data_IF_386456015736
#
_entry.id   IF_386456015736
#
_cell.length_a   1.000
_cell.length_b   1.000
_cell.length_c   1.000
_cell.angle_alpha   90.00
_cell.angle_beta   90.00
_cell.angle_gamma   90.00
#
_symmetry.space_group_name_H-M   'P 1'
#
loop_
_entity.id
_entity.type
_entity.pdbx_description
1 polymer ?
#
# COMPACT_ATOMS: atom_id res chain seq x y z
N UNK A 1 -18.26 -59.83 31.47
CA UNK A 1 -17.77 -58.98 30.88
C UNK A 1 -18.20 -58.24 30.38
N UNK A 2 -19.88 -58.34 29.81
CA UNK A 2 -20.56 -57.87 28.93
C UNK A 2 -20.81 -56.44 29.16
N UNK A 3 -21.16 -56.41 30.57
CA UNK A 3 -21.61 -54.57 31.00
C UNK A 3 -20.74 -53.93 30.55
N UNK A 4 -19.54 -53.94 30.41
CA UNK A 4 -18.56 -52.68 30.26
C UNK A 4 -18.86 -52.45 28.89
N UNK A 5 -19.40 -53.23 27.73
CA UNK A 5 -19.45 -52.96 26.08
C UNK A 5 -20.58 -52.26 25.84
N UNK A 6 -21.97 -52.73 26.67
CA UNK A 6 -22.91 -52.09 26.43
C UNK A 6 -23.10 -50.49 27.05
N UNK A 7 -22.20 -50.30 28.02
CA UNK A 7 -22.12 -48.96 28.65
C UNK A 7 -21.38 -47.59 27.47
N UNK A 8 -20.46 -48.70 27.02
CA UNK A 8 -19.08 -47.81 26.17
C UNK A 8 -20.28 -47.37 24.33
N UNK A 9 -20.79 -48.45 24.21
CA UNK A 9 -21.62 -48.78 23.05
C UNK A 9 -22.56 -47.45 23.27
N UNK A 10 -23.30 -47.35 24.63
CA UNK A 10 -24.54 -46.49 24.80
C UNK A 10 -23.70 -44.98 24.86
N UNK A 11 -22.34 -44.80 25.34
CA UNK A 11 -22.05 -43.64 25.62
C UNK A 11 -21.33 -43.23 24.19
N UNK A 12 -20.45 -43.68 22.96
CA UNK A 12 -20.89 -43.14 21.83
C UNK A 12 -21.41 -43.02 21.24
N UNK A 13 -23.21 -43.87 21.28
CA UNK A 13 -24.53 -43.35 20.55
C UNK A 13 -24.98 -41.84 21.23
N UNK A 14 -24.35 -41.59 22.19
CA UNK A 14 -24.94 -39.97 22.98
C UNK A 14 -23.71 -39.07 22.27
N UNK A 15 -22.69 -39.58 22.34
CA UNK A 15 -21.69 -38.61 22.00
C UNK A 15 -22.42 -38.08 20.24
N UNK A 16 -22.26 -39.28 19.20
CA UNK A 16 -23.03 -39.15 17.86
C UNK A 16 -24.24 -38.20 17.64
N UNK A 17 -25.12 -38.55 18.62
CA UNK A 17 -26.22 -38.17 19.09
C UNK A 17 -26.04 -36.37 18.93
N UNK A 18 -25.55 -36.08 20.29
CA UNK A 18 -24.63 -34.43 20.46
C UNK A 18 -24.35 -33.53 19.26
N UNK A 19 -23.28 -34.59 18.82
CA UNK A 19 -22.63 -34.15 17.69
C UNK A 19 -23.41 -34.06 16.23
N UNK A 20 -24.14 -35.07 16.20
CA UNK A 20 -25.13 -34.33 14.98
C UNK A 20 -26.08 -33.31 14.77
N UNK A 21 -26.75 -32.98 16.37
CA UNK A 21 -27.33 -31.69 16.61
C UNK A 21 -26.54 -30.56 16.47
N UNK A 22 -25.01 -30.76 16.86
CA UNK A 22 -24.64 -29.46 16.56
C UNK A 22 -23.98 -29.28 15.10
N UNK A 23 -23.53 -30.01 14.76
CA UNK A 23 -23.90 -30.20 13.30
C UNK A 23 -24.76 -29.59 12.66
N UNK A 24 -26.09 -30.15 12.84
CA UNK A 24 -27.21 -29.68 12.15
C UNK A 24 -27.49 -27.68 12.79
N UNK A 25 -27.62 -27.75 13.70
CA UNK A 25 -27.16 -26.14 13.95
C UNK A 25 -26.40 -25.31 13.15
N UNK A 26 -24.81 -25.98 13.06
CA UNK A 26 -24.00 -25.00 12.33
C UNK A 26 -24.32 -25.18 10.79
N UNK A 27 -25.01 -26.13 10.43
CA UNK A 27 -25.27 -25.68 8.85
C UNK A 27 -26.29 -25.04 8.96
N UNK A 28 -27.79 -24.96 9.69
CA UNK A 28 -29.07 -24.34 9.86
C UNK A 28 -28.15 -22.48 10.00
N UNK A 29 -27.23 -22.37 10.79
CA UNK A 29 -26.83 -21.10 11.02
C UNK A 29 -25.84 -20.70 9.85
N UNK A 30 -25.42 -21.58 9.17
CA UNK A 30 -24.44 -21.16 7.51
C UNK A 30 -25.36 -21.16 6.50
N UNK A 31 -26.50 -21.43 6.59
CA UNK A 31 -27.82 -21.46 5.55
C UNK A 31 -28.35 -20.20 5.52
N UNK A 32 -28.59 -19.93 7.15
CA UNK A 32 -29.09 -18.26 7.25
C UNK A 32 -27.98 -17.22 6.70
N UNK A 33 -26.82 -17.23 6.72
CA UNK A 33 -25.13 -16.79 6.79
C UNK A 33 -25.40 -16.86 5.41
N UNK A 34 -25.64 -17.27 4.53
CA UNK A 34 -25.67 -17.82 3.04
C UNK A 34 -26.59 -17.33 2.60
N UNK A 35 -27.68 -16.90 2.81
CA UNK A 35 -29.33 -16.28 2.58
C UNK A 35 -28.99 -14.88 2.77
N UNK A 36 -28.57 -14.48 3.90
CA UNK A 36 -28.25 -13.14 4.78
C UNK A 36 -27.22 -12.58 3.50
N UNK A 37 -25.76 -13.19 3.26
CA UNK A 37 -24.95 -12.51 2.19
C UNK A 37 -25.35 -12.37 0.79
N UNK A 38 -26.23 -13.38 0.47
CA UNK A 38 -27.30 -13.39 -0.56
C UNK A 38 -27.84 -12.45 -1.04
N UNK A 39 -28.56 -11.72 0.36
CA UNK A 39 -29.49 -10.80 -0.05
C UNK A 39 -29.07 -9.28 0.24
N UNK A 40 -27.81 -9.13 0.89
CA UNK A 40 -26.85 -7.87 0.89
C UNK A 40 -26.06 -7.92 -0.31
N UNK A 41 -25.84 -9.05 -0.79
CA UNK A 41 -24.91 -9.19 -2.09
C UNK A 41 -24.95 -8.03 -2.76
N UNK A 42 -25.98 -7.55 -3.68
CA UNK A 42 -26.21 -6.70 -4.30
C UNK A 42 -26.42 -5.26 -4.00
N UNK A 43 -25.52 -4.89 -2.74
CA UNK A 43 -25.53 -3.50 -2.48
C UNK A 43 -24.27 -3.46 -2.62
N UNK A 44 -22.94 -4.86 -2.50
CA UNK A 44 -21.81 -4.39 -2.68
C UNK A 44 -21.08 -4.78 -4.19
N UNK A 45 -20.07 -3.41 -4.32
CA UNK A 45 -19.22 -3.83 -5.93
C UNK A 45 -18.02 -4.33 -5.52
N UNK A 46 -17.50 -5.76 -5.70
CA UNK A 46 -16.25 -6.42 -5.68
C UNK A 46 -15.17 -5.84 -6.70
N UNK A 47 -14.58 -6.71 -6.43
CA UNK A 47 -12.84 -6.68 -7.69
C UNK A 47 -13.32 -7.26 -8.08
N UNK A 48 -13.83 -8.56 -8.70
CA UNK A 48 -14.69 -9.36 -10.20
C UNK A 48 -15.67 -8.41 -10.64
N UNK A 49 -16.44 -7.45 -9.73
CA UNK A 49 -17.27 -7.35 -10.60
C UNK A 49 -17.04 -5.74 -11.57
N UNK A 50 -15.85 -5.02 -11.18
CA UNK A 50 -14.96 -3.98 -11.93
C UNK A 50 -14.42 -4.38 -12.99
N UNK A 51 -13.62 -5.80 -12.57
CA UNK A 51 -13.02 -6.21 -13.80
C UNK A 51 -13.44 -6.72 -14.91
N UNK A 52 -15.10 -7.40 -14.33
CA UNK A 52 -16.24 -8.22 -15.06
C UNK A 52 -17.17 -6.59 -15.70
N UNK A 53 -16.60 -5.23 -15.74
CA UNK A 53 -17.28 -3.95 -16.47
C UNK A 53 -18.75 -3.69 -16.01
N UNK A 54 -18.65 -4.14 -14.44
CA UNK A 54 -20.29 -4.14 -13.89
C UNK A 54 -20.29 -2.73 -13.03
N UNK A 55 -19.30 -2.22 -12.84
CA UNK A 55 -19.15 -0.53 -12.01
C UNK A 55 -18.24 0.08 -12.77
N UNK A 56 -19.10 1.31 -14.19
CA UNK A 56 -18.03 1.72 -14.91
C UNK A 56 -17.71 3.33 -14.08
N UNK A 57 -18.86 3.55 -13.22
CA UNK A 57 -18.93 4.68 -12.05
C UNK A 57 -17.68 4.30 -11.61
N UNK A 58 -17.15 3.71 -10.85
CA UNK A 58 -15.59 3.09 -10.31
C UNK A 58 -14.47 3.51 -11.40
N UNK A 59 -14.76 2.96 -12.49
CA UNK A 59 -13.51 3.22 -13.81
C UNK A 59 -13.75 4.84 -13.72
N UNK A 60 -14.94 5.02 -13.83
CA UNK A 60 -14.68 6.76 -14.86
C UNK A 60 -14.63 7.38 -13.42
N UNK A 61 -14.74 7.64 -12.29
CA UNK A 61 -14.18 8.13 -10.98
C UNK A 61 -12.41 7.94 -10.73
N UNK A 62 -11.93 7.13 -11.53
CA UNK A 62 -10.50 6.28 -11.19
C UNK A 62 -9.75 7.04 -11.98
N UNK A 63 -10.31 7.10 -13.08
CA UNK A 63 -9.53 7.96 -14.52
C UNK A 63 -9.48 10.01 -14.29
N UNK A 64 -10.82 10.30 -12.90
CA UNK A 64 -10.98 11.59 -12.66
C UNK A 64 -9.31 11.79 -11.61
N UNK A 65 -9.40 10.83 -10.92
CA UNK A 65 -8.60 10.85 -9.43
C UNK A 65 -6.93 10.57 -9.91
N UNK A 66 -6.77 9.97 -11.11
CA UNK A 66 -5.40 9.75 -11.59
C UNK A 66 -5.08 11.06 -11.90
N UNK A 67 -6.01 12.36 -12.61
CA UNK A 67 -5.42 13.45 -12.73
C UNK A 67 -4.72 14.54 -11.63
N UNK A 68 -5.63 14.32 -10.25
CA UNK A 68 -5.28 14.98 -9.32
C UNK A 68 -4.42 14.83 -8.52
N UNK A 69 -4.91 13.40 -8.08
CA UNK A 69 -3.65 12.41 -6.98
C UNK A 69 -2.21 12.58 -7.33
N UNK A 70 -1.56 12.24 -6.14
CA UNK A 70 0.13 12.24 -6.53
C UNK A 70 0.18 10.35 -6.98
N UNK A 71 1.06 10.04 -7.61
CA UNK A 71 1.08 8.66 -8.48
C UNK A 71 1.51 7.84 -7.01
N UNK A 72 0.36 7.02 -6.61
CA UNK A 72 0.14 6.16 -5.49
C UNK A 72 0.02 5.07 -6.47
N UNK A 73 0.63 3.52 -6.23
CA UNK A 73 1.00 2.44 -6.32
C UNK A 73 0.27 1.30 -5.44
N UNK A 74 -0.37 0.22 -5.59
CA UNK A 74 -0.25 -0.80 -4.70
C UNK A 74 0.96 -1.78 -4.35
N UNK A 75 0.98 -2.13 -3.73
CA UNK A 75 2.13 -2.93 -3.19
C UNK A 75 1.43 -4.77 -3.13
N UNK A 76 1.41 -5.12 -3.97
CA UNK A 76 0.79 -6.75 -3.89
C UNK A 76 1.74 -7.46 -3.74
N UNK A 77 1.94 -7.52 -2.35
CA UNK A 77 3.24 -9.08 -2.10
C UNK A 77 2.08 -10.34 -1.82
N UNK A 78 2.72 -11.24 -2.82
CA UNK A 78 2.12 -12.18 -3.31
C UNK A 78 2.99 -13.20 -3.31
N UNK A 79 2.14 -14.60 -2.64
CA UNK A 79 2.80 -16.15 -3.01
C UNK A 79 2.08 -17.01 -3.43
N UNK A 80 2.33 -17.90 -4.02
CA UNK A 80 1.77 -18.99 -4.35
C UNK A 80 1.83 -19.96 -3.29
N UNK A 81 0.43 -20.84 -2.80
CA UNK A 81 0.72 -21.82 -1.93
C UNK A 81 0.52 -22.80 -2.59
N UNK A 82 1.78 -24.16 -2.76
CA UNK A 82 1.47 -25.44 -3.47
C UNK A 82 0.33 -26.34 -3.72
N UNK A 83 0.25 -26.86 -1.81
CA UNK A 83 -0.69 -27.26 -1.27
C UNK A 83 -2.61 -26.99 -1.82
N UNK A 84 -2.51 -25.33 -1.39
CA UNK A 84 -3.72 -25.11 -2.28
C UNK A 84 -4.00 -24.56 -3.27
N UNK A 85 -3.01 -24.85 -4.19
CA UNK A 85 -3.01 -24.32 -5.76
C UNK A 85 -3.88 -22.92 -6.40
N UNK A 86 -3.35 -22.18 -5.26
CA UNK A 86 -3.80 -21.03 -4.66
C UNK A 86 -2.65 -19.57 -4.54
N UNK A 87 -3.04 -18.16 -5.45
CA UNK A 87 -2.44 -17.14 -4.73
C UNK A 87 -2.92 -16.21 -3.69
N UNK A 88 -1.84 -16.60 -2.57
CA UNK A 88 -2.10 -15.45 -1.50
C UNK A 88 -1.42 -14.38 -1.81
N UNK A 89 -2.04 -12.73 -1.44
CA UNK A 89 -1.71 -11.32 -1.54
C UNK A 89 -1.98 -11.54 0.36
N UNK A 90 -0.82 -10.37 0.26
CA UNK A 90 -0.94 -9.80 2.10
C UNK A 90 -1.92 -8.52 1.88
N UNK A 91 -2.91 -8.34 3.33
CA UNK A 91 -3.00 -7.32 3.44
C UNK A 91 -3.10 -7.20 5.08
N UNK A 92 -3.62 -6.11 5.34
CA UNK A 92 -3.55 -5.63 7.42
C UNK A 92 -4.74 -5.94 7.81
N UNK A 93 -4.63 -6.78 9.09
CA UNK A 93 -5.61 -7.11 9.80
C UNK A 93 -7.35 -6.58 8.89
N UNK A 94 -7.20 -5.49 8.83
CA UNK A 94 -8.45 -4.54 7.91
C UNK A 94 -8.63 -4.96 6.63
N UNK A 95 -8.12 -5.90 5.91
CA UNK A 95 -8.07 -6.08 4.39
C UNK A 95 -7.31 -5.07 3.69
N UNK A 96 -6.55 -3.86 3.96
CA UNK A 96 -5.83 -2.82 3.23
C UNK A 96 -4.78 -3.52 2.66
N UNK A 97 -5.07 -2.69 1.48
CA UNK A 97 -3.94 -3.05 0.86
C UNK A 97 -2.53 -2.10 1.28
N UNK A 98 -1.03 -2.75 1.49
CA UNK A 98 -0.08 -1.77 1.02
C UNK A 98 0.17 -0.84 -0.30
N UNK A 99 0.51 0.07 -0.33
CA UNK A 99 0.83 1.01 -1.11
C UNK A 99 2.29 1.95 -0.84
N UNK A 100 3.01 2.48 -1.94
CA UNK A 100 3.94 3.81 -2.11
C UNK A 100 3.66 4.43 -2.93
N UNK A 101 4.28 5.50 -2.87
CA UNK A 101 4.41 6.59 -3.87
C UNK A 101 5.65 6.51 -4.64
N UNK A 102 4.94 6.79 -6.06
CA UNK A 102 6.27 6.64 -7.22
C UNK A 102 7.70 7.41 -6.68
N UNK A 103 8.98 6.83 -7.07
CA UNK A 103 10.00 7.42 -6.47
C UNK A 103 10.35 6.69 -4.97
N UNK A 104 9.33 6.28 -4.44
CA UNK A 104 9.99 5.63 -3.09
C UNK A 104 11.10 4.09 -3.86
N UNK A 105 11.93 3.80 -2.40
CA UNK A 105 12.34 2.64 -2.69
C UNK A 105 11.98 1.32 -1.91
N UNK A 106 10.90 0.57 -3.14
CA UNK A 106 10.21 -0.18 -3.04
C UNK A 106 10.40 -1.17 -2.21
N UNK A 107 11.99 -1.87 -2.10
CA UNK A 107 11.84 -2.97 -1.43
C UNK A 107 12.44 -2.43 0.18
N UNK A 108 12.90 -1.54 0.51
CA UNK A 108 12.35 -0.44 1.20
C UNK A 108 11.04 -0.41 2.37
N UNK A 109 10.09 0.06 1.21
CA UNK A 109 9.00 -0.13 1.54
C UNK A 109 8.38 -1.17 2.31
N UNK A 110 8.72 -2.25 1.10
CA UNK A 110 8.15 -3.73 1.76
C UNK A 110 8.42 -4.58 3.08
N UNK A 111 10.18 -3.80 3.13
CA UNK A 111 10.83 -4.18 4.50
C UNK A 111 9.99 -3.54 5.88
N UNK A 112 9.30 -2.20 5.37
CA UNK A 112 8.23 -1.38 6.25
C UNK A 112 7.51 -1.72 6.82
N UNK A 113 6.72 -2.08 5.77
CA UNK A 113 5.20 -2.18 5.60
C UNK A 113 4.61 -4.00 5.75
N UNK A 114 5.47 -4.68 5.19
CA UNK A 114 4.93 -5.89 4.96
C UNK A 114 5.78 -6.90 5.64
N UNK A 115 7.18 -7.45 4.74
CA UNK A 115 7.92 -8.21 5.34
C UNK A 115 9.30 -8.03 5.73
N UNK A 116 10.22 -8.75 6.57
CA UNK A 116 12.04 -8.17 6.25
C UNK A 116 12.68 -9.38 5.03
N UNK A 117 11.92 -10.43 4.60
CA UNK A 117 12.14 -11.19 3.49
C UNK A 117 12.45 -10.21 2.61
N UNK A 118 13.15 -10.71 1.79
CA UNK A 118 13.35 -10.35 0.20
C UNK A 118 12.29 -10.43 -0.16
N UNK A 119 12.00 -9.74 -1.69
CA UNK A 119 11.60 -10.55 -2.45
C UNK A 119 11.97 -11.44 -3.61
N UNK A 120 11.52 -12.68 -4.27
CA UNK A 120 12.22 -13.50 -5.24
C UNK A 120 11.80 -12.58 -6.38
N UNK A 121 11.03 -11.79 -6.82
CA UNK A 121 11.08 -10.82 -7.97
C UNK A 121 10.15 -9.81 -8.11
N UNK A 122 10.10 -9.06 -8.71
CA UNK A 122 9.18 -7.30 -8.93
C UNK A 122 8.64 -7.96 -10.38
N UNK A 123 7.27 -7.63 -9.98
CA UNK A 123 6.62 -7.57 -11.15
C UNK A 123 5.47 -6.81 -11.73
N UNK A 124 5.94 -5.75 -12.63
CA UNK A 124 4.82 -4.90 -13.46
C UNK A 124 3.72 -5.74 -13.91
N UNK A 125 2.65 -5.25 -13.76
CA UNK A 125 0.89 -5.42 -14.11
C UNK A 125 0.60 -4.92 -15.64
N UNK A 126 1.33 -3.95 -16.46
CA UNK A 126 1.37 -3.46 -17.49
C UNK A 126 2.48 -2.87 -17.87
N UNK A 127 2.91 -3.41 -19.57
CA UNK A 127 3.89 -3.29 -20.39
C UNK A 127 4.78 -2.22 -20.44
N UNK A 128 6.13 -2.03 -20.51
CA UNK A 128 7.08 -0.76 -20.83
C UNK A 128 6.28 -0.45 -22.00
N UNK A 129 6.26 -1.08 -23.01
CA UNK A 129 5.70 -0.22 -24.68
C UNK A 129 4.49 0.30 -24.33
N UNK A 130 3.66 0.30 -23.45
CA UNK A 130 2.28 1.08 -23.53
C UNK A 130 2.40 2.03 -23.36
N UNK A 131 3.63 3.16 -22.96
CA UNK A 131 3.41 4.56 -22.76
C UNK A 131 3.96 4.82 -23.89
N UNK A 132 3.58 4.20 -25.38
CA UNK A 132 4.08 5.44 -26.36
C UNK A 132 2.50 5.08 -27.05
N UNK A 133 1.21 4.56 -26.74
CA UNK A 133 0.30 4.42 -27.45
C UNK A 133 -0.36 5.66 -27.55
N UNK A 134 -0.73 5.76 -26.15
CA UNK A 134 -1.53 7.16 -25.63
C UNK A 134 -1.47 8.21 -25.80
N UNK A 135 -0.29 8.64 -26.72
CA UNK A 135 0.29 9.93 -27.25
C UNK A 135 -0.26 9.79 -28.80
N UNK A 136 -0.99 8.99 -29.19
CA UNK A 136 -1.49 8.82 -30.67
C UNK A 136 -2.90 9.46 -31.17
N UNK A 137 -3.29 11.02 -30.10
CA UNK A 137 -4.34 11.55 -30.73
C UNK A 137 -4.16 13.34 -30.60
N UNK A 138 -2.87 13.77 -30.99
CA UNK A 138 -2.67 15.33 -30.64
C UNK A 138 -2.02 15.83 -31.53
N UNK A 139 -2.15 16.28 -32.78
CA UNK A 139 -1.81 17.00 -34.44
C UNK A 139 -0.56 17.15 -34.58
N UNK A 140 -0.32 17.12 -36.07
CA UNK A 140 1.18 17.83 -36.58
C UNK A 140 2.01 19.17 -36.15
N UNK A 141 2.74 19.01 -35.43
CA UNK A 141 3.69 19.73 -35.84
C UNK A 141 5.00 19.25 -35.40
N UNK A 142 6.00 19.42 -36.42
CA UNK A 142 7.69 18.41 -35.65
C UNK A 142 8.94 19.46 -34.83
N UNK A 143 9.08 18.81 -34.26
CA UNK A 143 9.91 19.56 -33.22
C UNK A 143 11.18 17.65 -32.52
N UNK A 144 11.77 17.61 -33.37
CA UNK A 144 13.00 16.76 -33.33
C UNK A 144 13.89 17.15 -32.10
N UNK A 145 13.58 16.44 -30.53
CA UNK A 145 14.01 16.72 -29.31
C UNK A 145 14.88 15.82 -28.32
N UNK A 146 15.91 15.64 -28.26
CA UNK A 146 16.19 14.39 -27.76
C UNK A 146 15.47 14.03 -26.04
N UNK A 147 15.72 12.30 -26.00
CA UNK A 147 15.16 11.79 -25.00
C UNK A 147 15.65 12.77 -23.50
N UNK A 148 14.58 13.37 -22.68
CA UNK A 148 15.25 12.89 -21.92
C UNK A 148 13.92 12.89 -20.88
N UNK A 149 13.95 11.38 -20.16
CA UNK A 149 12.04 11.03 -19.51
C UNK A 149 11.82 11.74 -18.92
N UNK A 150 11.08 12.47 -19.12
CA UNK A 150 9.54 13.21 -18.88
C UNK A 150 8.45 12.21 -18.84
N UNK A 151 8.29 11.27 -18.06
CA UNK A 151 7.59 10.15 -17.24
C UNK A 151 5.83 11.46 -17.62
N UNK A 152 5.04 11.26 -18.01
CA UNK A 152 4.14 12.32 -17.95
C UNK A 152 3.02 11.72 -16.70
N UNK A 153 2.67 12.76 -15.99
CA UNK A 153 1.68 12.85 -14.84
C UNK A 153 0.32 11.41 -15.32
N UNK A 154 0.29 11.31 -16.62
CA UNK A 154 -0.69 10.39 -16.86
C UNK A 154 0.05 9.18 -17.62
N UNK A 155 0.93 8.55 -17.56
CA UNK A 155 1.51 7.36 -17.75
C UNK A 155 0.59 6.25 -17.07
N UNK A 156 0.63 5.12 -17.94
CA UNK A 156 -0.33 3.89 -17.32
C UNK A 156 0.29 3.36 -16.26
N UNK A 157 2.00 4.02 -16.25
CA UNK A 157 2.43 2.65 -15.38
C UNK A 157 2.39 3.97 -13.88
N UNK A 158 1.81 5.12 -13.79
CA UNK A 158 1.39 6.21 -12.68
C UNK A 158 1.08 5.57 -11.18
N UNK A 159 0.03 4.50 -11.94
CA UNK A 159 -0.91 4.05 -10.75
C UNK A 159 -1.00 2.46 -11.49
N UNK A 160 -0.15 2.01 -11.78
CA UNK A 160 -0.27 0.29 -12.09
C UNK A 160 0.30 -0.52 -10.73
N UNK A 161 -0.13 -1.64 -10.06
CA UNK A 161 0.07 -2.40 -9.26
C UNK A 161 1.04 -2.60 -9.38
N UNK A 162 2.20 -3.15 -8.62
CA UNK A 162 3.31 -3.67 -8.46
C UNK A 162 3.17 -4.83 -7.81
N UNK A 163 3.60 -6.40 -8.21
CA UNK A 163 3.52 -7.21 -7.68
C UNK A 163 4.83 -8.01 -6.86
N UNK A 164 5.00 -7.65 -6.00
CA UNK A 164 6.47 -8.59 -5.30
C UNK A 164 6.54 -10.23 -5.28
N UNK A 165 6.74 -11.06 -6.07
CA UNK A 165 6.31 -12.74 -5.47
C UNK A 165 7.42 -13.04 -4.22
N UNK A 166 6.58 -13.47 -3.40
CA UNK A 166 7.20 -13.69 -1.91
C UNK A 166 7.68 -15.62 -1.69
N UNK A 167 8.49 -16.03 -1.18
CA UNK A 167 8.60 -17.37 -0.99
C UNK A 167 6.88 -18.10 -0.17
N UNK A 168 6.51 -19.44 -0.47
CA UNK A 168 5.33 -19.85 0.22
C UNK A 168 5.79 -19.90 1.90
N UNK A 169 7.27 -19.52 2.34
CA UNK A 169 7.81 -20.08 3.97
C UNK A 169 7.60 -18.26 4.16
N UNK A 170 7.54 -17.00 3.38
CA UNK A 170 7.92 -15.55 3.81
C UNK A 170 7.03 -15.21 5.44
N UNK A 171 7.38 -14.49 6.06
CA UNK A 171 6.97 -14.06 7.79
C UNK A 171 6.80 -12.51 7.75
N UNK A 172 5.52 -13.06 7.46
CA UNK A 172 4.88 -11.33 8.11
C UNK A 172 5.12 -10.36 8.99
N UNK A 173 5.45 -9.18 8.85
CA UNK A 173 5.59 -8.21 9.86
C UNK A 173 3.90 -8.29 10.80
N UNK A 174 3.48 -8.09 12.34
CA UNK A 174 2.47 -7.59 13.03
C UNK A 174 1.55 -7.32 12.40
N UNK A 175 0.30 -7.57 12.17
CA UNK A 175 -0.69 -6.92 11.31
C UNK A 175 -1.12 -6.90 10.23
N UNK A 176 -0.11 -7.60 9.39
CA UNK A 176 -0.54 -8.77 8.30
C UNK A 176 -0.39 -9.79 8.19
N UNK A 177 -1.04 -10.26 7.58
CA UNK A 177 -2.16 -11.80 7.15
C UNK A 177 -2.18 -11.63 5.75
N UNK A 178 -1.88 -12.66 5.37
CA UNK A 178 -1.53 -13.34 3.85
C UNK A 178 -3.46 -13.85 3.92
N UNK A 179 -3.93 -13.64 2.58
CA UNK A 179 -5.30 -13.91 2.26
C UNK A 179 -5.62 -14.30 0.84
N UNK A 180 -6.46 -15.52 0.83
CA UNK A 180 -6.62 -16.10 -0.86
C UNK A 180 -7.29 -14.81 -2.14
N UNK A 181 -6.00 -15.09 -3.08
CA UNK A 181 -6.41 -14.03 -4.02
C UNK A 181 -8.04 -14.02 -4.47
N UNK A 182 -8.94 -15.03 -4.33
CA UNK A 182 -10.17 -14.89 -4.44
C UNK A 182 -10.72 -14.26 -3.97
N UNK A 183 -10.50 -14.74 -2.32
CA UNK A 183 -11.18 -13.44 -1.24
C UNK A 183 -10.99 -11.98 -1.40
N UNK A 184 -10.10 -11.94 -1.73
CA UNK A 184 -9.61 -10.11 -1.97
C UNK A 184 -10.65 -9.77 -3.27
N UNK A 185 -10.78 -10.92 -4.19
CA UNK A 185 -10.95 -10.24 -5.10
C UNK A 185 -13.04 -9.98 -4.71
N UNK A 186 -13.64 -11.19 -3.92
CA UNK A 186 -14.69 -10.90 -3.89
C UNK A 186 -15.36 -9.91 -2.49
N UNK A 187 -14.15 -9.32 -1.65
CA UNK A 187 -14.44 -8.43 -1.30
C UNK A 187 -14.99 -7.10 -1.41
N UNK A 188 -15.97 -6.00 -0.79
CA UNK A 188 -16.38 -4.79 -0.84
C UNK A 188 -15.41 -4.18 -1.07
N UNK A 189 -14.94 -3.77 -2.60
CA UNK A 189 -13.54 -2.59 -3.35
C UNK A 189 -13.39 -1.67 -1.78
N UNK A 190 -13.95 -1.11 -1.64
CA UNK A 190 -13.54 0.11 -0.09
C UNK A 190 -13.32 -0.28 0.89
N UNK A 191 -13.02 -1.35 1.33
CA UNK A 191 -11.81 -1.61 2.44
C UNK A 191 -10.54 -1.70 2.23
N UNK A 192 -10.10 -2.08 0.65
CA UNK A 192 -9.10 -2.39 0.32
C UNK A 192 -8.23 -1.17 0.21
N UNK A 193 -8.50 -0.09 0.80
CA UNK A 193 -8.17 1.40 0.10
C UNK A 193 -7.13 1.60 1.95
N UNK A 194 -5.62 2.22 1.46
CA UNK A 194 -5.02 2.92 2.57
C UNK A 194 -5.97 4.55 2.81
N UNK A 195 -5.34 4.66 4.41
CA UNK A 195 -5.69 6.24 4.73
C UNK A 195 -4.85 6.94 3.49
N UNK A 196 -5.04 8.11 2.52
CA UNK A 196 -4.62 8.80 1.47
C UNK A 196 -4.76 8.51 0.26
N UNK A 197 -5.38 7.22 0.07
CA UNK A 197 -5.78 6.31 -1.72
C UNK A 197 -6.96 6.49 -1.54
N UNK A 198 -7.32 6.57 -2.40
CA UNK A 198 -9.06 6.88 -3.19
C UNK A 198 -9.18 5.55 -3.90
N UNK A 199 -10.28 5.01 -2.78
CA UNK A 199 -10.54 3.52 -3.16
C UNK A 199 -11.21 3.14 -4.44
N UNK A 200 -11.67 3.75 -4.98
CA UNK A 200 -12.04 3.87 -6.85
C UNK A 200 -11.05 3.24 -7.30
N UNK A 201 -10.02 4.30 -7.35
CA UNK A 201 -8.49 4.25 -7.72
C UNK A 201 -8.20 2.42 -7.61
N UNK A 202 -7.93 2.60 -6.07
CA UNK A 202 -7.26 1.31 -5.85
C UNK A 202 -8.00 -0.18 -6.25
N UNK A 203 -9.12 0.35 -6.04
CA UNK A 203 -10.24 -1.28 -6.75
C UNK A 203 -9.98 -0.91 -8.67
N UNK A 204 -9.88 -0.09 -9.31
CA UNK A 204 -10.11 0.07 -10.97
C UNK A 204 -8.59 -0.65 -11.12
N UNK A 205 -7.77 -0.04 -10.35
CA UNK A 205 -6.24 -0.76 -11.39
C UNK A 205 -6.05 -2.62 -10.31
N UNK A 206 -6.35 -2.58 -8.93
CA UNK A 206 -6.17 -4.21 -8.37
C UNK A 206 -7.12 -4.78 -9.87
N UNK A 207 -8.30 -4.59 -9.77
CA UNK A 207 -9.40 -5.08 -10.77
C UNK A 207 -8.53 -5.30 -12.11
N UNK A 208 -7.28 -4.51 -12.82
CA UNK A 208 -6.46 -4.94 -13.76
C UNK A 208 -5.84 -6.58 -13.67
N UNK A 209 -5.36 -6.57 -12.46
CA UNK A 209 -4.73 -8.29 -12.28
C UNK A 209 -5.77 -9.25 -12.13
N UNK A 210 -7.02 -9.14 -11.48
CA UNK A 210 -8.01 -9.94 -12.33
C UNK A 210 -8.23 -10.24 -13.77
N UNK A 211 -8.45 -9.13 -14.42
CA UNK A 211 -8.50 -8.71 -15.60
C UNK A 211 -7.73 -9.89 -16.75
N UNK A 212 -6.58 -9.78 -16.24
CA UNK A 212 -5.15 -10.04 -16.63
C UNK A 212 -5.00 -11.27 -16.14
N UNK A 213 -5.68 -11.90 -15.46
CA UNK A 213 -5.41 -13.79 -14.83
C UNK A 213 -4.07 -13.40 -14.48
N UNK A 214 -3.32 -12.71 -13.68
CA UNK A 214 -2.27 -12.38 -13.18
C UNK A 214 -1.68 -13.04 -11.86
N UNK A 215 -2.85 -13.54 -11.24
CA UNK A 215 -2.68 -14.40 -10.12
C UNK A 215 -3.57 -15.41 -10.09
N UNK A 216 -3.95 -16.00 -11.65
CA UNK A 216 -4.71 -17.17 -11.43
C UNK A 216 -3.64 -18.37 -11.67
N UNK A 217 -4.21 -19.90 -12.20
CA UNK A 217 -3.33 -20.40 -12.64
C UNK A 217 -2.40 -21.24 -11.11
N UNK A 218 -1.18 -21.40 -11.85
CA UNK A 218 -0.31 -21.92 -11.29
C UNK A 218 0.82 -20.70 -10.30
N UNK A 219 2.10 -21.06 -10.30
CA UNK A 219 2.93 -20.11 -9.59
C UNK A 219 3.38 -19.81 -10.57
N UNK A 220 3.57 -19.57 -12.21
CA UNK A 220 4.29 -19.29 -13.06
C UNK A 220 3.89 -17.34 -13.49
N UNK A 221 3.46 -16.59 -12.69
CA UNK A 221 3.59 -15.52 -12.85
C UNK A 221 4.32 -14.64 -13.48
N UNK A 222 5.92 -15.22 -13.96
CA UNK A 222 7.00 -14.66 -14.77
C UNK A 222 6.76 -14.79 -16.11
N UNK A 223 5.44 -15.76 -16.73
CA UNK A 223 4.84 -16.08 -17.83
C UNK A 223 3.45 -15.10 -18.16
N UNK A 224 3.02 -14.39 -16.85
CA UNK A 224 1.93 -13.71 -16.72
C UNK A 224 1.37 -12.02 -16.43
N UNK A 225 3.04 -11.79 -16.11
CA UNK A 225 3.65 -10.42 -15.68
C UNK A 225 4.84 -9.81 -15.84
N UNK A 226 5.28 -8.49 -15.79
CA UNK A 226 6.74 -8.18 -16.64
C UNK A 226 7.23 -7.89 -15.69
N UNK A 227 8.50 -9.16 -15.55
CA UNK A 227 9.23 -8.96 -14.60
C UNK A 227 10.19 -7.60 -14.35
N UNK A 228 10.64 -7.10 -13.25
CA UNK A 228 11.09 -5.83 -13.50
C UNK A 228 12.99 -6.53 -13.01
N UNK A 229 13.85 -5.28 -13.73
CA UNK A 229 15.28 -4.83 -12.89
C UNK A 229 15.18 -3.91 -11.88
N UNK A 230 14.99 -4.84 -10.85
CA UNK A 230 15.12 -4.08 -9.40
C UNK A 230 16.01 -3.16 -9.12
N UNK A 231 17.49 -3.79 -9.72
CA UNK A 231 18.53 -2.99 -9.69
C UNK A 231 18.64 -1.48 -10.43
N UNK A 232 18.45 -1.94 -11.35
CA UNK A 232 17.63 -0.26 -12.40
C UNK A 232 17.25 0.80 -12.21
N UNK A 233 16.11 0.61 -11.30
CA UNK A 233 15.32 1.28 -10.55
C UNK A 233 14.95 1.73 -9.42
N UNK A 234 15.28 0.69 -8.40
CA UNK A 234 14.33 0.95 -7.35
C UNK A 234 15.36 0.61 -5.97
N UNK A 235 16.52 -0.11 -5.89
CA UNK A 235 17.27 -0.29 -4.96
C UNK A 235 18.53 0.39 -4.56
N UNK A 236 18.62 1.54 -5.27
CA UNK A 236 19.82 2.45 -4.97
C UNK A 236 20.22 3.28 -3.80
N UNK A 237 20.28 2.51 -2.53
CA UNK A 237 20.44 2.94 -0.81
C UNK A 237 22.15 2.69 -0.85
N UNK A 238 22.92 1.82 -1.88
CA UNK A 238 23.63 1.59 -1.84
C UNK A 238 24.83 1.94 -3.20
N UNK A 239 24.20 3.00 -4.36
CA UNK A 239 25.74 3.78 -4.54
C UNK A 239 26.09 4.28 -3.56
N UNK A 240 26.84 4.11 -3.30
CA UNK A 240 27.86 4.75 -2.18
C UNK A 240 28.27 6.11 -2.70
N UNK A 241 28.06 7.17 -1.96
CA UNK A 241 28.17 8.61 -1.81
C UNK A 241 29.67 8.32 -1.66
N UNK A 242 30.84 7.72 -2.27
CA UNK A 242 31.75 7.88 -2.50
C UNK A 242 32.50 9.12 -3.03
N UNK A 243 32.74 10.04 -1.55
CA UNK A 243 33.66 10.91 -2.06
C UNK A 243 33.85 11.84 -2.94
N UNK A 244 33.18 12.68 -3.49
CA UNK A 244 33.85 13.70 -4.35
C UNK A 244 34.91 14.58 -3.79
N UNK A 245 35.92 13.78 -4.73
CA UNK A 245 37.56 13.81 -4.33
C UNK A 245 37.54 15.19 -5.33
N UNK A 246 37.92 16.07 -4.77
CA UNK A 246 38.17 17.72 -5.21
C UNK A 246 39.26 17.67 -5.36
N UNK A 247 39.98 17.25 -6.59
CA UNK A 247 41.26 17.09 -7.43
C UNK A 247 40.90 17.54 -8.88
N UNK A 248 40.93 18.78 -8.83
CA UNK A 248 40.91 19.67 -9.71
C UNK A 248 42.13 21.12 -9.46
N UNK A 249 43.48 20.84 -9.74
CA UNK A 249 44.39 21.77 -9.94
C UNK A 249 44.56 23.19 -8.99
N UNK A 250 45.27 23.56 -7.89
CA UNK A 250 45.80 24.32 -7.33
C UNK A 250 46.21 25.67 -8.19
N UNK A 251 45.66 27.01 -8.54
CA UNK A 251 46.74 27.85 -8.71
C UNK A 251 47.45 28.49 -8.13
N UNK A 252 48.64 29.29 -8.50
CA UNK A 252 49.76 29.03 -8.06
C UNK A 252 49.82 30.97 -7.93
N UNK A 253 50.62 30.74 -6.35
CA UNK A 253 50.88 32.25 -6.17
C UNK A 253 52.35 33.26 -6.63
N UNK A 254 51.64 34.38 -6.82
CA UNK A 254 52.60 35.62 -6.75
C UNK A 254 53.20 35.78 -8.04
N UNK A 255 52.87 36.75 -9.13
CA UNK A 255 54.06 37.95 -8.83
C UNK A 255 53.18 39.01 -9.81
N UNK A 256 53.72 40.07 -9.07
CA UNK A 256 53.40 41.81 -8.99
C UNK A 256 53.84 42.41 -10.88
N UNK A 257 53.28 43.63 -11.12
CA UNK A 257 53.72 44.59 -11.65
C UNK A 257 52.73 45.67 -11.27
N UNK A 258 52.92 46.97 -11.14
CA UNK A 258 52.26 48.06 -11.24
C UNK A 258 51.31 48.25 -12.66
N UNK A 259 50.75 49.05 -12.52
CA UNK A 259 50.58 50.57 -13.10
C UNK A 259 49.39 51.54 -13.06
N UNK A 260 49.24 52.30 -12.19
CA UNK A 260 49.37 54.29 -11.33
C UNK A 260 47.52 54.68 -12.12
N UNK A 261 47.17 55.21 -11.34
CA UNK A 261 46.68 56.56 -11.18
C UNK A 261 44.47 56.31 -11.40
N UNK A 262 44.29 57.72 -11.04
CA UNK A 262 43.60 58.65 -10.40
C UNK A 262 42.40 58.92 -10.17
N UNK A 263 42.04 59.61 -9.24
CA UNK A 263 42.32 60.68 -7.71
C UNK A 263 40.92 60.91 -7.13
N UNK A 264 41.53 60.98 -5.75
CA UNK A 264 40.40 61.58 -4.78
C UNK A 264 38.57 60.91 -4.68
N UNK A 265 38.20 61.26 -3.19
CA UNK A 265 36.90 61.00 -2.52
C UNK A 265 36.40 60.78 -1.56
N UNK A 266 37.33 61.81 -0.48
CA UNK A 266 37.28 61.10 0.86
C UNK A 266 35.64 62.08 1.74
N UNK A 267 34.73 61.14 2.41
CA UNK A 267 34.47 61.30 4.07
C UNK A 267 34.01 60.17 4.34
N UNK A 268 33.49 60.36 5.50
CA UNK A 268 33.07 59.22 6.52
C UNK A 268 32.98 60.04 7.48
N UNK A 269 31.81 59.28 8.28
CA UNK A 269 31.28 58.55 8.57
C UNK A 269 29.79 58.71 9.32
N UNK A 270 28.37 57.29 9.18
CA UNK A 270 27.25 57.71 9.76
C UNK A 270 26.43 56.14 10.03
N UNK A 271 26.63 55.45 10.82
CA UNK A 271 26.03 54.00 11.36
C UNK A 271 25.22 54.43 12.85
N UNK A 272 24.19 53.06 13.23
CA UNK A 272 23.73 52.56 12.23
C UNK A 272 22.13 52.27 12.54
N UNK A 273 21.39 51.55 11.87
CA UNK A 273 20.62 50.59 12.82
C UNK A 273 20.30 49.27 12.14
N UNK A 274 19.66 48.55 13.09
CA UNK A 274 19.55 46.68 13.11
C UNK A 274 18.38 46.75 12.02
N UNK A 275 18.28 45.68 10.97
CA UNK A 275 18.56 44.74 11.15
C UNK A 275 17.27 43.32 12.05
N UNK A 276 16.94 42.39 11.40
CA UNK A 276 16.33 41.26 11.89
C UNK A 276 14.92 40.87 12.67
N UNK A 277 14.09 40.29 11.13
CA UNK A 277 13.28 39.94 11.75
C UNK A 277 13.49 37.99 11.69
N UNK A 278 12.61 37.67 13.36
CA UNK A 278 12.71 36.31 13.22
C UNK A 278 11.23 36.02 13.74
N UNK A 279 10.99 34.76 12.77
CA UNK A 279 9.59 33.80 13.37
C UNK A 279 10.27 33.52 15.17
N UNK A 280 8.08 33.37 15.85
CA UNK A 280 8.43 32.36 16.52
C UNK A 280 6.96 32.73 17.23
N UNK A 281 6.52 31.18 17.10
CA UNK A 281 4.76 31.64 18.41
C UNK A 281 5.61 30.59 19.69
N UNK A 282 4.99 31.50 21.09
CA UNK A 282 3.90 30.43 21.77
C UNK A 282 2.81 31.30 22.46
N UNK A 283 2.15 30.42 23.31
CA UNK A 283 0.58 30.67 23.64
C UNK A 283 0.83 31.60 24.74
N UNK A 284 -0.33 32.31 25.38
CA UNK A 284 -0.77 32.29 26.65
C UNK A 284 -2.19 32.35 27.24
N UNK A 285 -2.48 31.49 27.89
CA UNK A 285 -4.08 31.44 27.94
C UNK A 285 -4.16 32.41 29.70
N UNK A 286 -5.53 32.60 29.54
CA UNK A 286 -6.19 33.35 30.33
C UNK A 286 -8.21 32.86 30.17
N UNK A 287 -8.42 31.80 30.61
CA UNK A 287 -9.87 31.44 30.71
C UNK A 287 -10.59 32.21 31.72
N UNK A 288 -12.22 32.00 31.35
CA UNK A 288 -12.77 32.27 33.12
C UNK A 288 -14.12 30.75 32.96
N UNK A 289 -14.54 30.43 34.29
CA UNK A 289 -14.84 29.56 34.70
C UNK A 289 -16.61 29.69 34.48
N UNK A 290 -17.56 28.73 34.24
CA UNK A 290 -18.81 28.59 34.48
C UNK A 290 -19.69 27.83 34.44
N UNK A 291 -19.66 27.12 36.19
CA UNK A 291 -20.32 25.40 36.74
C UNK A 291 -21.44 25.40 36.33
N UNK A 292 -22.06 24.18 36.47
CA UNK A 292 -23.23 24.01 36.86
C UNK A 292 -23.18 22.44 36.48
N UNK A 293 -23.63 21.48 37.83
CA UNK A 293 -23.74 19.97 38.50
C UNK A 293 -24.99 19.66 38.45
N UNK A 294 -24.67 18.48 37.98
CA UNK A 294 -26.45 17.55 38.61
C UNK A 294 -25.73 16.16 38.80
N UNK A 295 -26.27 15.66 39.77
CA UNK A 295 -25.43 14.41 40.62
C UNK A 295 -25.96 13.10 39.89
N UNK A 296 -25.54 12.23 39.77
CA UNK A 296 -26.37 10.87 39.56
C UNK A 296 -25.42 9.35 39.64
N UNK A 297 -25.50 9.09 41.23
CA UNK A 297 -24.13 7.65 41.68
C UNK A 297 -25.41 6.47 41.27
N UNK A 298 -24.53 5.73 40.46
CA UNK A 298 -25.01 4.34 40.33
C UNK A 298 -23.69 3.14 40.42
N UNK A 299 -23.18 3.05 41.25
CA UNK A 299 -22.06 1.87 41.84
C UNK A 299 -22.80 0.77 42.18
N UNK A 300 -22.05 -0.18 41.56
CA UNK A 300 -22.26 -1.96 42.10
C UNK A 300 -20.93 -2.65 41.63
N UNK A 301 -20.19 -3.08 42.49
CA UNK A 301 -19.11 -3.64 42.35
C UNK A 301 -19.12 -5.52 42.17
N UNK A 302 -18.08 -6.24 41.51
CA UNK A 302 -17.95 -7.55 41.75
C UNK A 302 -16.99 -7.92 40.66
N UNK A 303 -15.74 -8.18 40.88
CA UNK A 303 -14.61 -9.03 41.49
C UNK A 303 -14.18 -10.27 40.23
N UNK A 304 -13.20 -10.33 39.94
CA UNK A 304 -12.50 -10.91 39.07
C UNK A 304 -11.80 -12.72 39.79
N UNK A 305 -12.07 -13.77 39.25
CA UNK A 305 -11.69 -14.57 39.99
C UNK A 305 -10.31 -15.18 39.68
N UNK A 306 -9.43 -15.69 40.15
CA UNK A 306 -8.33 -16.24 40.31
C UNK A 306 -7.58 -17.51 39.54
N UNK A 307 -6.78 -17.44 38.67
CA UNK A 307 -6.06 -19.04 38.08
C UNK A 307 -6.03 -19.85 38.93
N UNK A 308 -6.20 -21.70 38.82
CA UNK A 308 -5.54 -22.59 39.64
C UNK A 308 -3.95 -22.66 39.10
N UNK A 309 -3.50 -23.36 40.45
CA UNK A 309 -1.98 -24.15 39.61
C UNK A 309 -2.52 -25.44 38.99
#
# INVERSE_FOLDING_TARGET
METNIDQTEAEEKSERNLLEREAAVVLSQTEKLKKWNKEYAPGFTTISQIAGGRAPMVSESAKEARRTLRNIRPLIAARYVSNAKEWQITTNVAFKIPHFVEGENVVKVLKEQVTLDSPLGLFETVALESDLTDSSSQDETGSVKHGKDKMTRNSPRAFSPLIAKMSESTKLKTGMIWKPWRTVAEVPYNILAGTGVSAKLMASVVAQIVQSGQLEGDDDLDARAFALDCDRFYKSDTSDCSKWEGDDEGETRDRDIDLDKDENGQFDPESPDKAGYPAVSPAKDTGVDSSQAITGDGACTGTSPLSPT
#
